data_IF_951844024546
#
_entry.id   IF_951844024546
#
_cell.length_a   1.000
_cell.length_b   1.000
_cell.length_c   1.000
_cell.angle_alpha   90.00
_cell.angle_beta   90.00
_cell.angle_gamma   90.00
#
_symmetry.space_group_name_H-M   'P 1'
#
loop_
_entity.id
_entity.type
_entity.pdbx_description
1 polymer ?
#
# COMPACT_ATOMS: atom_id res chain seq x y z
N UNK A 1 37.40 78.00 -14.98
CA UNK A 1 36.70 77.21 -16.32
C UNK A 1 35.82 76.70 -16.04
N UNK A 2 34.62 76.39 -16.75
CA UNK A 2 33.60 75.63 -17.69
C UNK A 2 33.11 74.67 -16.17
N UNK A 3 32.15 75.03 -15.46
CA UNK A 3 30.35 74.95 -16.11
C UNK A 3 29.72 73.67 -17.18
N UNK A 4 29.37 72.76 -16.51
CA UNK A 4 28.01 71.94 -16.80
C UNK A 4 26.95 71.82 -15.92
N UNK A 5 25.91 72.89 -15.82
CA UNK A 5 24.26 72.14 -15.88
C UNK A 5 23.95 70.67 -15.83
N UNK A 6 22.91 70.34 -15.04
CA UNK A 6 21.42 71.20 -15.02
C UNK A 6 21.19 70.16 -13.36
N UNK A 7 20.34 71.45 -12.71
CA UNK A 7 18.50 72.09 -12.65
C UNK A 7 17.86 70.83 -13.23
N UNK A 8 16.32 70.78 -12.12
CA UNK A 8 16.18 71.37 -11.06
C UNK A 8 15.17 70.84 -10.53
N UNK A 9 14.66 70.78 -9.75
CA UNK A 9 13.15 70.80 -8.77
C UNK A 9 12.03 69.57 -9.09
N UNK A 10 11.64 69.86 -7.94
CA UNK A 10 10.27 69.81 -7.77
C UNK A 10 9.69 68.02 -7.57
N UNK A 11 9.54 67.15 -6.73
CA UNK A 11 8.19 67.15 -5.23
C UNK A 11 7.11 65.83 -5.93
N UNK A 12 6.61 65.91 -4.65
CA UNK A 12 5.16 65.44 -4.10
C UNK A 12 5.14 63.99 -4.37
N UNK A 13 5.05 63.39 -2.69
CA UNK A 13 3.99 62.43 -2.02
C UNK A 13 3.66 61.27 -2.80
N UNK A 14 4.07 59.62 -2.81
CA UNK A 14 3.34 58.70 -2.88
C UNK A 14 2.89 57.93 -2.04
N UNK A 15 2.16 57.46 -1.95
CA UNK A 15 0.56 57.20 -0.61
C UNK A 15 1.69 55.32 -0.18
N UNK A 16 1.25 55.72 1.00
CA UNK A 16 1.53 53.88 1.49
C UNK A 16 1.02 53.03 0.77
N UNK A 17 1.77 51.75 0.15
CA UNK A 17 1.40 50.78 -0.28
C UNK A 17 1.60 49.40 1.10
N UNK A 18 0.88 48.94 1.57
CA UNK A 18 0.41 47.64 2.15
C UNK A 18 1.24 46.23 1.79
N UNK A 19 2.23 45.78 2.66
CA UNK A 19 2.89 44.50 1.95
C UNK A 19 2.08 43.12 2.26
N UNK A 20 1.51 43.07 1.27
CA UNK A 20 0.39 41.86 1.45
C UNK A 20 0.82 40.69 0.28
N UNK A 21 1.87 40.17 0.14
CA UNK A 21 1.95 39.82 -1.34
C UNK A 21 3.52 38.64 -0.58
N UNK A 22 3.24 37.72 0.46
CA UNK A 22 4.27 36.60 0.36
C UNK A 22 3.36 35.51 1.54
N UNK A 23 3.06 34.33 0.79
CA UNK A 23 2.45 33.29 1.92
C UNK A 23 1.49 32.43 0.63
N UNK A 24 1.98 31.89 -0.18
CA UNK A 24 0.94 30.78 -1.45
C UNK A 24 2.04 29.53 -1.42
N UNK A 25 3.18 29.19 -1.04
CA UNK A 25 3.65 28.19 -0.95
C UNK A 25 3.53 27.18 -0.38
N UNK A 26 2.80 27.36 0.84
CA UNK A 26 2.20 26.51 1.64
C UNK A 26 1.32 25.22 1.46
N UNK A 27 0.79 25.79 -0.03
CA UNK A 27 -1.09 24.97 -0.38
C UNK A 27 -0.06 23.96 -0.86
N UNK A 28 0.47 23.45 -1.48
CA UNK A 28 0.37 22.23 -2.02
C UNK A 28 1.10 21.21 -1.40
N UNK A 29 1.61 21.02 0.30
CA UNK A 29 1.90 20.26 1.02
C UNK A 29 0.62 20.41 1.87
N UNK A 30 -0.07 21.34 2.05
CA UNK A 30 -1.23 21.64 3.51
C UNK A 30 -2.55 20.50 2.67
N UNK A 31 -2.87 20.46 1.55
CA UNK A 31 -4.08 20.18 0.82
C UNK A 31 -3.43 18.38 0.70
N UNK A 32 -3.05 17.64 0.65
CA UNK A 32 -2.65 16.35 1.11
C UNK A 32 -2.54 16.23 2.53
N UNK A 33 -1.62 16.64 3.13
CA UNK A 33 -1.16 16.54 4.76
C UNK A 33 -2.70 17.07 5.63
N UNK A 34 -2.67 17.89 5.25
CA UNK A 34 -4.49 18.48 5.71
C UNK A 34 -5.58 17.66 5.40
N UNK A 35 -5.77 16.96 4.05
CA UNK A 35 -6.55 16.19 3.74
C UNK A 35 -6.54 14.55 4.71
N UNK A 36 -5.13 13.91 4.54
CA UNK A 36 -4.44 13.49 5.36
C UNK A 36 -4.66 12.98 7.10
N UNK A 37 -4.70 14.27 7.40
CA UNK A 37 -4.90 14.79 8.91
C UNK A 37 -6.06 14.60 9.40
N UNK A 38 -7.16 15.19 8.74
CA UNK A 38 -8.29 15.09 8.45
C UNK A 38 -9.12 13.98 8.32
N UNK A 39 -8.79 13.32 7.23
CA UNK A 39 -9.39 11.78 7.26
C UNK A 39 -9.16 10.89 8.09
N UNK A 40 -7.66 10.77 8.92
CA UNK A 40 -7.27 10.11 9.80
C UNK A 40 -8.16 10.59 11.23
N UNK A 41 -8.15 11.34 11.15
CA UNK A 41 -9.62 12.28 12.67
C UNK A 41 -10.76 11.71 12.55
N UNK A 42 -11.04 11.52 10.94
CA UNK A 42 -12.39 11.17 11.15
C UNK A 42 -13.13 9.65 10.65
N UNK A 43 -11.68 9.41 10.79
CA UNK A 43 -11.77 7.35 10.09
C UNK A 43 -11.35 6.76 11.18
N UNK A 44 -11.08 7.56 13.03
CA UNK A 44 -10.93 6.28 14.38
C UNK A 44 -12.06 5.35 13.84
N UNK A 45 -11.78 4.01 14.25
CA UNK A 45 -12.60 3.07 13.96
C UNK A 45 -13.56 2.95 15.14
N UNK A 46 -15.15 3.54 15.63
CA UNK A 46 -16.00 3.52 16.65
C UNK A 46 -16.78 2.14 15.65
N UNK A 47 -16.84 1.05 16.53
CA UNK A 47 -17.85 -0.02 15.57
C UNK A 47 -19.48 0.46 16.08
N UNK A 48 -20.21 -0.21 14.95
CA UNK A 48 -21.74 -0.07 14.69
C UNK A 48 -22.23 -0.45 16.35
N UNK A 49 -23.08 0.22 17.25
CA UNK A 49 -23.92 0.16 18.29
C UNK A 49 -25.65 -0.72 17.00
N UNK A 50 -25.31 -1.49 17.04
CA UNK A 50 -26.45 -2.27 16.56
C UNK A 50 -27.50 -3.19 17.18
N UNK A 51 -28.15 -2.11 18.16
CA UNK A 51 -29.31 -2.68 19.24
C UNK A 51 -30.31 -3.81 18.04
N UNK A 52 -30.62 -4.64 18.35
CA UNK A 52 -31.55 -6.06 17.89
C UNK A 52 -31.98 -6.78 19.10
N UNK A 53 -32.58 -6.79 19.57
CA UNK A 53 -33.44 -7.54 20.88
C UNK A 53 -34.75 -8.60 19.50
N UNK A 54 -34.57 -9.54 19.79
CA UNK A 54 -35.61 -10.02 19.50
C UNK A 54 -35.84 -11.46 20.29
N UNK A 55 -36.31 -11.52 20.57
CA UNK A 55 -37.21 -12.37 21.81
C UNK A 55 -37.56 -13.93 21.25
N UNK A 56 -37.46 -15.30 21.95
CA UNK A 56 -37.69 -16.43 21.48
C UNK A 56 -39.28 -16.70 21.62
N UNK A 57 -40.26 -17.35 21.19
CA UNK A 57 -41.13 -18.24 21.13
C UNK A 57 -41.28 -19.32 20.41
N UNK A 58 -42.00 -20.41 21.14
CA UNK A 58 -41.43 -21.49 21.22
C UNK A 58 -42.20 -22.74 20.87
N UNK A 59 -41.61 -23.99 20.85
CA UNK A 59 -42.58 -25.10 21.33
C UNK A 59 -41.90 -26.29 19.83
N UNK A 60 -41.69 -27.49 19.98
CA UNK A 60 -42.49 -28.35 20.41
C UNK A 60 -41.09 -29.73 20.46
N UNK A 61 -42.15 -30.48 21.40
CA UNK A 61 -41.14 -31.53 21.78
C UNK A 61 -40.99 -32.90 22.03
N UNK A 62 -39.56 -33.28 21.58
CA UNK A 62 -38.82 -34.73 22.02
C UNK A 62 -39.78 -35.98 21.61
N UNK A 63 -39.32 -36.76 20.79
CA UNK A 63 -39.46 -38.38 20.69
C UNK A 63 -38.14 -39.53 20.32
N UNK A 64 -37.83 -40.67 20.79
CA UNK A 64 -36.91 -40.83 20.56
C UNK A 64 -36.35 -42.06 19.57
N UNK A 65 -35.25 -42.17 19.29
CA UNK A 65 -34.60 -43.59 18.87
C UNK A 65 -33.10 -43.40 18.57
N UNK A 66 -31.86 -44.22 20.00
CA UNK A 66 -30.45 -44.33 19.63
C UNK A 66 -30.56 -45.60 18.92
N UNK A 67 -29.65 -46.01 17.97
CA UNK A 67 -28.34 -46.43 18.81
C UNK A 67 -27.21 -45.73 18.07
N UNK A 68 -26.03 -45.33 19.01
CA UNK A 68 -24.77 -45.10 18.94
C UNK A 68 -23.35 -45.97 18.33
N UNK A 69 -22.65 -45.43 18.68
CA UNK A 69 -21.59 -44.81 17.60
C UNK A 69 -20.63 -45.52 16.62
N UNK A 70 -20.32 -43.93 15.61
CA UNK A 70 -18.99 -44.13 15.04
C UNK A 70 -18.64 -43.29 13.82
N UNK A 71 -18.08 -42.37 14.01
CA UNK A 71 -17.14 -41.27 13.53
C UNK A 71 -17.60 -40.13 12.24
N UNK A 72 -18.87 -39.43 12.76
CA UNK A 72 -18.74 -38.21 11.72
C UNK A 72 -19.75 -37.27 12.80
N UNK A 73 -18.69 -36.78 13.66
CA UNK A 73 -19.51 -35.74 14.42
C UNK A 73 -18.13 -35.24 14.78
N UNK A 74 -17.27 -34.44 14.24
CA UNK A 74 -16.42 -33.40 14.59
C UNK A 74 -16.12 -32.03 13.19
N UNK A 75 -16.67 -32.31 12.79
CA UNK A 75 -16.55 -30.64 11.96
C UNK A 75 -17.86 -30.08 11.99
N UNK A 76 -17.87 -28.75 13.15
CA UNK A 76 -18.32 -28.07 13.66
C UNK A 76 -17.65 -27.37 14.78
N UNK A 77 -16.38 -26.55 14.69
CA UNK A 77 -15.74 -25.44 15.52
C UNK A 77 -14.67 -24.71 14.71
N UNK A 78 -14.91 -24.52 13.83
CA UNK A 78 -14.30 -23.52 13.14
C UNK A 78 -13.49 -22.33 14.14
N UNK A 79 -12.73 -23.15 14.75
CA UNK A 79 -11.83 -21.97 15.52
C UNK A 79 -11.05 -21.34 14.85
N UNK A 80 -11.27 -20.18 15.70
CA UNK A 80 -10.49 -18.73 15.72
C UNK A 80 -8.81 -18.60 15.03
N UNK A 81 -8.15 -17.92 14.32
CA UNK A 81 -7.51 -17.69 14.81
C UNK A 81 -6.55 -16.51 14.99
N UNK A 82 -5.61 -16.20 15.58
CA UNK A 82 -5.42 -15.13 16.57
C UNK A 82 -3.79 -14.96 16.78
N UNK A 83 -3.72 -13.72 16.58
CA UNK A 83 -2.02 -13.16 16.50
C UNK A 83 -1.94 -12.65 17.94
N UNK A 84 -1.26 -12.71 18.96
CA UNK A 84 -1.12 -12.50 20.29
C UNK A 84 0.46 -11.84 20.15
N UNK A 85 0.79 -10.75 20.99
CA UNK A 85 2.02 -10.54 21.59
C UNK A 85 1.47 -10.04 23.44
N UNK A 86 2.58 -10.32 23.86
CA UNK A 86 2.33 -10.09 24.95
C UNK A 86 3.87 -10.10 25.64
N UNK A 87 4.16 -9.23 26.93
CA UNK A 87 5.13 -8.80 27.74
C UNK A 87 5.58 -9.74 28.79
N UNK A 88 6.50 -10.60 29.24
CA UNK A 88 6.68 -11.87 29.89
C UNK A 88 8.22 -11.66 30.70
N UNK A 89 7.98 -11.85 31.97
CA UNK A 89 9.08 -11.64 32.94
C UNK A 89 9.99 -12.88 32.32
N UNK A 90 11.26 -12.49 32.07
CA UNK A 90 12.52 -13.17 31.51
C UNK A 90 13.02 -13.94 33.01
N UNK A 91 12.16 -15.38 33.32
CA UNK A 91 12.60 -16.09 34.40
C UNK A 91 12.72 -17.69 33.90
N UNK A 92 12.91 -18.03 34.63
CA UNK A 92 12.60 -19.56 34.27
C UNK A 92 11.29 -20.23 34.51
N UNK A 93 10.48 -21.21 33.57
CA UNK A 93 8.76 -21.07 34.08
C UNK A 93 8.06 -20.07 33.62
N UNK A 94 7.96 -18.81 33.49
CA UNK A 94 6.94 -17.99 33.29
C UNK A 94 6.25 -17.70 31.75
N UNK A 95 6.78 -18.22 30.77
CA UNK A 95 5.85 -18.65 29.79
C UNK A 95 5.37 -20.24 29.76
N UNK A 96 6.17 -21.22 30.71
CA UNK A 96 5.34 -22.19 31.21
C UNK A 96 4.03 -21.69 31.78
N UNK A 97 3.86 -20.93 32.49
CA UNK A 97 2.61 -20.36 33.33
C UNK A 97 1.47 -19.80 32.28
N UNK A 98 1.84 -19.69 31.26
CA UNK A 98 1.07 -18.32 30.47
C UNK A 98 0.70 -19.82 29.39
N UNK A 99 1.42 -20.86 28.87
CA UNK A 99 1.22 -21.79 28.19
C UNK A 99 0.01 -22.32 28.41
N UNK A 100 0.46 -23.08 30.23
CA UNK A 100 -0.77 -23.65 30.63
C UNK A 100 -1.95 -22.73 30.98
N UNK A 101 -2.01 -21.59 31.12
CA UNK A 101 -3.14 -20.35 31.16
C UNK A 101 -4.26 -20.48 29.67
N UNK A 102 -3.38 -20.49 28.47
CA UNK A 102 -3.81 -21.25 27.20
C UNK A 102 -4.47 -22.00 26.79
N UNK A 103 -3.72 -23.25 27.90
CA UNK A 103 -4.00 -25.00 27.20
C UNK A 103 -5.37 -24.75 28.22
N UNK A 104 -5.28 -24.70 29.24
CA UNK A 104 -6.93 -24.41 30.42
C UNK A 104 -7.89 -24.07 29.61
N UNK A 105 -7.91 -23.09 28.83
CA UNK A 105 -8.80 -22.14 27.42
C UNK A 105 -9.04 -23.02 26.41
N UNK A 106 -8.61 -24.18 25.99
CA UNK A 106 -8.09 -24.84 24.91
C UNK A 106 -7.59 -23.81 23.20
N UNK A 107 -6.90 -23.59 24.32
CA UNK A 107 -5.97 -22.22 22.73
C UNK A 107 -4.75 -23.35 22.20
N UNK A 108 -4.69 -23.58 21.20
CA UNK A 108 -3.76 -24.39 20.53
C UNK A 108 -2.67 -22.80 20.44
N UNK A 109 -1.43 -23.39 20.42
CA UNK A 109 -0.34 -23.02 19.91
C UNK A 109 0.58 -23.02 18.63
N UNK A 110 -0.06 -22.46 17.74
CA UNK A 110 0.88 -22.89 16.24
C UNK A 110 2.19 -22.06 15.75
N UNK A 111 2.37 -21.09 16.60
CA UNK A 111 3.91 -20.46 15.99
C UNK A 111 4.27 -20.02 17.70
N UNK A 112 5.46 -19.75 18.33
CA UNK A 112 6.13 -18.67 19.21
C UNK A 112 7.05 -18.44 18.58
N UNK A 113 7.58 -16.73 18.93
CA UNK A 113 8.67 -16.37 18.58
C UNK A 113 9.05 -15.34 19.79
N UNK A 114 9.59 -15.25 20.73
CA UNK A 114 10.25 -14.59 21.63
C UNK A 114 11.49 -13.29 21.04
N UNK A 115 11.45 -12.41 22.12
CA UNK A 115 11.84 -11.47 21.75
C UNK A 115 12.69 -10.61 22.77
N UNK A 116 13.93 -10.90 23.19
CA UNK A 116 14.04 -10.31 24.38
C UNK A 116 14.29 -9.14 24.68
N UNK A 117 14.22 -8.48 25.67
CA UNK A 117 14.11 -7.16 25.94
C UNK A 117 15.05 -6.67 27.12
N UNK A 118 15.65 -5.00 27.28
CA UNK A 118 16.00 -5.41 28.78
C UNK A 118 15.28 -5.54 30.22
N UNK A 119 14.13 -5.64 30.10
CA UNK A 119 13.31 -5.42 31.45
C UNK A 119 12.14 -6.88 30.69
N UNK A 120 12.77 -8.00 30.83
CA UNK A 120 11.80 -9.29 29.70
C UNK A 120 12.07 -9.48 28.90
N UNK A 121 10.63 -10.26 28.30
CA UNK A 121 10.76 -11.10 26.90
C UNK A 121 9.51 -10.31 26.07
N UNK A 122 9.38 -10.60 25.23
CA UNK A 122 8.01 -10.07 24.11
C UNK A 122 7.65 -11.36 23.91
N UNK A 123 6.32 -12.13 23.68
CA UNK A 123 6.70 -13.08 23.26
C UNK A 123 5.13 -13.11 21.71
N UNK A 124 5.52 -13.43 21.04
CA UNK A 124 4.79 -13.30 19.71
C UNK A 124 3.78 -15.07 19.57
N UNK A 125 2.56 -14.92 19.19
CA UNK A 125 2.09 -16.37 19.29
C UNK A 125 0.88 -15.82 18.31
N UNK A 126 1.37 -17.45 17.61
CA UNK A 126 0.31 -17.72 16.62
C UNK A 126 -0.74 -18.84 17.09
N UNK A 127 -2.08 -18.42 17.66
CA UNK A 127 -2.96 -19.25 18.29
C UNK A 127 -4.26 -19.74 17.41
N UNK A 128 -4.79 -20.82 17.92
CA UNK A 128 -5.92 -21.10 17.36
C UNK A 128 -6.99 -21.71 18.66
N UNK A 129 -8.21 -20.76 19.00
CA UNK A 129 -8.94 -20.57 20.08
C UNK A 129 -10.20 -21.17 19.09
N UNK A 130 -11.21 -21.73 20.28
CA UNK A 130 -12.89 -22.45 19.94
C UNK A 130 -13.45 -21.21 19.56
N UNK A 131 -14.37 -21.40 18.43
CA UNK A 131 -15.37 -20.49 17.90
C UNK A 131 -16.15 -19.52 18.52
N UNK A 132 -16.08 -19.78 20.39
CA UNK A 132 -16.71 -19.36 21.15
C UNK A 132 -16.19 -18.16 22.27
N UNK A 133 -14.51 -18.62 21.84
CA UNK A 133 -13.45 -17.52 22.92
C UNK A 133 -13.45 -16.48 22.44
N UNK A 134 -13.48 -15.07 23.15
CA UNK A 134 -13.45 -13.91 22.53
C UNK A 134 -11.82 -13.57 23.09
N UNK A 135 -11.22 -12.36 22.38
CA UNK A 135 -10.60 -12.11 22.84
C UNK A 135 -9.88 -11.29 24.37
N UNK A 136 -11.55 -11.04 24.84
CA UNK A 136 -10.80 -10.48 26.21
C UNK A 136 -10.61 -12.04 26.82
N UNK A 137 -11.05 -12.87 26.86
CA UNK A 137 -11.19 -14.12 27.64
C UNK A 137 -9.91 -14.57 27.28
N UNK A 138 -9.03 -14.29 25.99
CA UNK A 138 -7.44 -14.63 26.03
C UNK A 138 -6.84 -13.65 26.57
N UNK A 139 -7.50 -12.57 26.49
CA UNK A 139 -6.45 -11.48 26.90
C UNK A 139 -6.02 -11.90 28.46
N UNK A 140 -6.99 -11.75 29.49
CA UNK A 140 -7.58 -12.21 30.66
C UNK A 140 -6.70 -13.38 30.88
N UNK A 141 -6.70 -14.06 30.52
CA UNK A 141 -6.33 -15.12 31.04
C UNK A 141 -4.91 -15.40 30.76
N UNK A 142 -3.60 -14.69 29.75
CA UNK A 142 -2.93 -14.59 29.92
C UNK A 142 -2.07 -13.16 30.86
N UNK A 143 -3.23 -12.55 31.28
CA UNK A 143 -2.41 -11.78 32.14
C UNK A 143 -2.80 -12.01 33.56
N UNK A 144 -4.10 -13.33 34.09
CA UNK A 144 -3.81 -13.74 34.65
C UNK A 144 -2.29 -14.62 35.17
N UNK A 145 -1.90 -14.93 33.96
CA UNK A 145 -0.65 -16.00 34.05
C UNK A 145 0.64 -15.07 34.05
N UNK A 146 0.87 -13.47 34.27
CA UNK A 146 1.82 -12.70 34.53
C UNK A 146 2.31 -12.17 32.88
N UNK A 147 1.40 -12.35 32.47
CA UNK A 147 1.53 -11.24 30.49
C UNK A 147 1.14 -10.00 30.88
N UNK A 148 1.79 -9.12 30.63
CA UNK A 148 1.86 -7.93 30.22
C UNK A 148 1.19 -6.65 28.94
N UNK A 149 0.81 -5.83 28.88
CA UNK A 149 0.77 -5.09 27.50
C UNK A 149 -0.15 -6.31 26.38
N UNK A 150 -0.98 -6.66 26.58
CA UNK A 150 -1.16 -8.17 25.65
C UNK A 150 -1.64 -7.34 24.69
N UNK A 151 -1.30 -7.69 23.46
CA UNK A 151 -2.20 -6.99 22.24
C UNK A 151 -2.50 -8.89 21.51
N UNK A 152 -3.55 -8.31 20.91
CA UNK A 152 -3.85 -9.06 20.48
C UNK A 152 -5.06 -8.82 18.83
N UNK A 153 -4.92 -9.77 18.46
CA UNK A 153 -5.77 -9.50 16.69
C UNK A 153 -6.66 -10.75 16.10
N UNK A 154 -7.09 -10.57 15.29
CA UNK A 154 -7.39 -11.80 14.39
C UNK A 154 -6.57 -11.56 13.64
N UNK A 155 -6.14 -12.95 13.00
CA UNK A 155 -5.00 -13.65 12.13
C UNK A 155 -5.56 -14.38 11.10
N UNK A 156 -4.78 -14.54 10.04
CA UNK A 156 -5.48 -15.05 8.90
C UNK A 156 -4.66 -16.05 7.93
N UNK A 157 -4.50 -16.86 7.10
CA UNK A 157 -4.52 -18.50 6.98
C UNK A 157 -2.34 -17.93 6.63
N UNK A 158 -2.69 -16.80 5.77
CA UNK A 158 -0.68 -16.29 5.74
C UNK A 158 -0.07 -16.62 6.75
N UNK A 159 -0.29 -16.20 7.80
CA UNK A 159 0.36 -16.24 8.92
C UNK A 159 0.61 -17.26 10.00
N UNK A 160 0.44 -18.34 9.09
CA UNK A 160 0.66 -19.78 9.08
C UNK A 160 1.79 -20.38 8.74
N UNK A 161 2.02 -19.15 7.91
CA UNK A 161 4.04 -19.62 7.29
C UNK A 161 5.00 -19.04 8.50
N UNK A 162 6.00 -19.96 8.19
CA UNK A 162 6.84 -20.03 9.58
C UNK A 162 7.86 -18.50 9.12
N UNK A 163 8.36 -17.68 10.07
CA UNK A 163 8.67 -16.65 9.66
C UNK A 163 10.23 -17.12 8.57
N UNK A 164 11.12 -18.37 8.97
CA UNK A 164 12.28 -18.32 8.09
C UNK A 164 11.85 -18.50 6.51
N UNK A 165 10.98 -19.04 6.06
CA UNK A 165 10.27 -19.46 4.95
C UNK A 165 9.45 -17.81 4.41
N UNK A 166 9.10 -17.10 5.17
CA UNK A 166 8.58 -15.77 4.97
C UNK A 166 9.48 -14.62 4.49
N UNK A 167 10.70 -14.75 5.64
CA UNK A 167 12.06 -13.54 5.38
C UNK A 167 12.33 -13.96 4.05
N UNK A 168 12.82 -14.97 4.19
CA UNK A 168 13.23 -15.67 2.30
C UNK A 168 12.43 -14.87 1.12
N UNK A 169 11.14 -15.11 1.29
CA UNK A 169 10.19 -15.07 0.31
C UNK A 169 10.39 -13.81 0.20
N UNK A 170 10.18 -12.62 1.32
CA UNK A 170 10.24 -11.24 1.30
C UNK A 170 12.00 -10.70 0.61
N UNK A 171 12.87 -11.43 1.04
CA UNK A 171 13.87 -11.25 0.44
C UNK A 171 14.23 -11.92 -1.42
N UNK A 172 13.70 -12.68 -1.24
CA UNK A 172 13.37 -12.87 -3.20
C UNK A 172 12.92 -11.73 -3.48
N UNK A 173 11.37 -11.26 -3.20
CA UNK A 173 10.97 -10.29 -3.78
C UNK A 173 11.70 -8.73 -3.94
N UNK A 174 12.40 -8.64 -3.04
CA UNK A 174 12.73 -7.01 -2.90
C UNK A 174 14.33 -7.68 -4.21
N UNK A 175 14.70 -9.03 -3.88
CA UNK A 175 15.60 -8.67 -5.26
C UNK A 175 15.56 -8.91 -6.11
N UNK A 176 14.16 -8.99 -6.93
CA UNK A 176 13.73 -9.20 -8.39
C UNK A 176 12.77 -7.73 -8.64
N UNK A 177 12.69 -6.95 -7.61
CA UNK A 177 11.78 -5.38 -8.11
C UNK A 177 12.30 -4.43 -6.79
N UNK A 178 13.03 -3.36 -6.58
CA UNK A 178 13.26 -2.47 -5.74
C UNK A 178 12.07 -1.68 -4.99
N UNK A 179 11.42 -1.72 -5.85
CA UNK A 179 9.78 -1.35 -5.41
C UNK A 179 9.17 -1.97 -4.22
N UNK A 180 9.52 -3.32 -4.37
CA UNK A 180 9.15 -3.87 -3.26
C UNK A 180 9.62 -4.05 -1.81
N UNK A 181 10.90 -2.90 -1.28
CA UNK A 181 11.45 -2.88 -0.11
C UNK A 181 10.33 -2.09 0.66
N UNK A 182 9.72 -1.03 0.79
CA UNK A 182 8.69 -1.05 1.56
C UNK A 182 7.56 -2.08 2.30
N UNK A 183 6.76 -2.33 0.80
CA UNK A 183 5.99 -3.76 0.52
C UNK A 183 6.64 -4.88 1.47
N UNK A 184 7.95 -5.14 1.68
CA UNK A 184 8.27 -6.57 2.25
C UNK A 184 8.74 -5.69 3.95
N UNK A 185 8.93 -4.23 3.99
CA UNK A 185 9.34 -3.82 5.53
C UNK A 185 7.90 -4.16 6.25
N UNK A 186 6.61 -3.71 5.75
CA UNK A 186 5.45 -3.48 5.82
C UNK A 186 4.87 -4.97 6.55
N UNK A 187 5.35 -5.92 5.34
CA UNK A 187 5.07 -7.57 5.92
C UNK A 187 6.06 -8.19 6.56
N UNK A 188 6.98 -7.88 6.89
CA UNK A 188 7.66 -8.47 8.33
C UNK A 188 7.43 -7.41 9.52
N UNK A 189 7.01 -6.14 9.67
CA UNK A 189 7.00 -5.85 11.04
C UNK A 189 5.29 -5.41 11.55
N UNK A 190 4.53 -5.86 10.66
CA UNK A 190 2.79 -5.65 10.45
C UNK A 190 2.29 -4.58 10.31
N UNK A 191 1.51 -4.37 10.91
CA UNK A 191 0.72 -2.99 10.47
C UNK A 191 1.58 -1.98 11.64
N UNK A 192 2.03 -1.01 9.88
CA UNK A 192 2.95 0.21 10.35
C UNK A 192 2.66 0.85 9.16
N UNK A 193 2.99 2.56 9.22
CA UNK A 193 3.36 3.48 8.22
C UNK A 193 4.56 3.28 7.66
N UNK A 194 4.85 3.47 6.76
CA UNK A 194 6.11 3.61 6.04
C UNK A 194 6.79 5.39 5.60
N UNK A 195 7.52 5.66 5.46
CA UNK A 195 7.93 7.10 4.98
C UNK A 195 9.16 7.35 4.31
N UNK A 196 9.00 6.97 3.23
CA UNK A 196 11.07 7.48 2.66
C UNK A 196 11.01 8.77 2.30
N UNK A 197 12.15 9.19 3.02
CA UNK A 197 12.31 10.42 2.51
C UNK A 197 13.73 10.42 1.66
N UNK A 198 13.69 11.47 0.95
CA UNK A 198 14.99 11.63 -0.43
C UNK A 198 16.14 12.59 0.52
N UNK A 199 17.32 12.00 -0.01
CA UNK A 199 18.67 12.60 0.73
C UNK A 199 18.74 13.84 0.46
N UNK A 200 18.00 13.95 -0.91
CA UNK A 200 17.75 15.67 -1.33
C UNK A 200 16.77 15.80 -1.51
N UNK A 201 15.91 16.48 -0.80
CA UNK A 201 14.72 17.33 -0.71
C UNK A 201 14.12 17.90 -2.04
N UNK A 202 12.74 17.26 -3.09
CA UNK A 202 12.28 18.08 -4.04
C UNK A 202 12.34 19.52 -3.84
N UNK A 203 11.48 20.20 -3.17
CA UNK A 203 11.26 21.57 -2.60
C UNK A 203 12.58 21.90 -1.75
N UNK A 204 12.88 23.04 -1.74
CA UNK A 204 14.55 23.78 -0.89
C UNK A 204 14.39 23.49 0.59
N UNK A 205 13.65 22.26 0.78
CA UNK A 205 14.01 22.39 2.37
C UNK A 205 14.71 21.57 3.16
N UNK A 206 15.55 21.24 4.83
CA UNK A 206 16.46 20.79 5.16
C UNK A 206 16.31 19.47 5.16
N UNK A 207 17.35 19.10 4.33
CA UNK A 207 17.63 17.55 4.29
C UNK A 207 16.70 16.64 5.62
N UNK A 208 16.45 15.49 5.69
CA UNK A 208 16.50 14.56 6.88
C UNK A 208 17.13 14.71 7.71
N UNK A 209 17.22 14.43 9.34
CA UNK A 209 18.07 14.84 10.38
C UNK A 209 18.84 13.37 10.17
N UNK A 210 20.41 13.45 10.32
CA UNK A 210 21.34 12.89 9.80
C UNK A 210 20.94 11.49 10.97
N UNK A 211 20.82 9.97 10.26
CA UNK A 211 20.45 9.21 11.00
C UNK A 211 21.80 8.33 10.90
N UNK A 212 22.20 7.29 12.22
CA UNK A 212 23.33 6.83 12.51
C UNK A 212 23.36 5.54 11.61
N UNK A 213 24.75 5.14 11.21
CA UNK A 213 24.87 4.03 10.36
C UNK A 213 23.86 2.87 10.65
N UNK A 214 23.62 2.89 11.82
CA UNK A 214 23.43 1.45 12.65
C UNK A 214 21.59 1.59 12.31
N UNK A 215 21.04 2.71 12.19
CA UNK A 215 19.50 3.47 12.31
C UNK A 215 19.65 3.70 13.70
N UNK A 216 18.43 4.13 13.95
CA UNK A 216 17.82 4.24 15.33
C UNK A 216 16.63 3.66 15.72
N UNK A 217 16.24 3.37 16.97
CA UNK A 217 14.77 2.92 17.31
C UNK A 217 14.77 3.38 18.73
N UNK A 218 13.20 4.35 18.78
CA UNK A 218 12.59 4.84 19.69
C UNK A 218 11.27 4.78 19.92
N UNK A 219 11.17 3.29 20.41
CA UNK A 219 10.23 2.85 21.13
C UNK A 219 9.28 2.57 20.00
N UNK A 220 7.93 3.47 19.28
CA UNK A 220 7.14 3.52 18.17
C UNK A 220 7.87 3.85 16.67
N UNK A 221 9.25 4.00 16.74
CA UNK A 221 9.37 4.62 15.70
C UNK A 221 10.73 4.22 15.20
N UNK A 222 10.56 3.37 14.06
CA UNK A 222 12.17 3.26 13.71
C UNK A 222 13.08 3.85 12.39
N UNK A 223 13.78 4.48 12.66
CA UNK A 223 14.90 4.77 11.40
C UNK A 223 15.60 4.31 10.81
N UNK A 224 15.91 3.80 9.86
CA UNK A 224 17.03 3.39 8.99
C UNK A 224 17.03 4.01 7.42
N UNK A 225 18.44 4.00 7.48
CA UNK A 225 19.33 5.02 5.92
C UNK A 225 18.88 4.21 5.19
N UNK A 226 18.63 4.86 3.98
CA UNK A 226 17.93 4.32 2.96
C UNK A 226 19.08 4.21 1.88
N UNK A 227 19.30 3.04 1.09
CA UNK A 227 20.49 2.75 0.21
C UNK A 227 20.83 3.97 -0.75
N UNK A 228 20.17 4.92 -1.05
CA UNK A 228 20.45 6.29 -1.96
C UNK A 228 20.71 7.07 -0.87
N UNK A 229 20.99 7.29 -0.09
CA UNK A 229 21.24 8.39 1.25
C UNK A 229 20.11 8.99 2.08
N UNK A 230 18.52 8.76 1.51
CA UNK A 230 17.61 8.80 2.18
C UNK A 230 17.30 8.45 3.37
N UNK A 231 16.13 8.62 4.18
CA UNK A 231 15.72 7.76 5.46
C UNK A 231 14.36 6.98 5.47
N UNK A 232 14.16 6.07 5.91
CA UNK A 232 12.96 5.16 5.91
C UNK A 232 12.90 5.61 7.38
N UNK A 233 11.63 5.79 7.44
CA UNK A 233 11.07 6.12 8.94
C UNK A 233 9.74 5.11 8.89
N UNK A 234 9.74 4.23 9.75
CA UNK A 234 8.72 3.20 10.14
C UNK A 234 8.12 3.83 11.66
N UNK A 235 6.74 3.83 11.30
CA UNK A 235 6.02 4.36 12.45
C UNK A 235 4.70 3.21 12.71
N UNK A 236 4.71 2.71 14.06
CA UNK A 236 3.68 2.02 14.49
C UNK A 236 2.83 2.97 15.86
N UNK A 237 1.50 3.09 15.97
CA UNK A 237 0.92 4.05 17.08
C UNK A 237 1.08 3.26 18.17
N UNK A 238 0.95 2.69 18.24
CA UNK A 238 0.23 1.68 19.96
C UNK A 238 0.95 0.59 20.36
N UNK A 239 2.56 -0.02 19.42
CA UNK A 239 3.41 -0.86 19.84
C UNK A 239 4.71 -1.34 19.71
N UNK A 240 5.36 -0.71 20.77
CA UNK A 240 6.92 -0.62 20.72
C UNK A 240 7.88 -1.47 19.97
N UNK A 241 8.52 -1.35 18.97
CA UNK A 241 9.33 -1.97 18.20
C UNK A 241 10.47 -2.83 18.83
N UNK A 242 10.94 -3.91 18.93
CA UNK A 242 11.36 -4.72 20.01
C UNK A 242 13.51 -4.50 19.19
N UNK A 243 14.16 -5.08 19.40
CA UNK A 243 15.54 -4.86 18.97
C UNK A 243 15.70 -5.65 17.93
N UNK A 244 15.33 -7.00 18.18
CA UNK A 244 15.18 -8.09 16.95
C UNK A 244 14.18 -7.64 15.51
N UNK A 245 13.12 -6.92 15.94
CA UNK A 245 12.51 -6.63 15.13
C UNK A 245 13.44 -5.47 13.62
N UNK A 246 13.96 -4.38 14.66
CA UNK A 246 14.94 -3.49 14.20
C UNK A 246 16.00 -3.79 13.53
N UNK A 247 16.59 -5.03 14.20
CA UNK A 247 17.41 -5.86 13.43
C UNK A 247 17.21 -6.57 12.19
N UNK A 248 16.23 -6.76 11.79
CA UNK A 248 15.45 -7.76 10.69
C UNK A 248 14.96 -6.86 9.62
N UNK A 249 14.76 -5.77 10.06
CA UNK A 249 14.21 -4.46 9.43
C UNK A 249 15.28 -3.70 8.75
N UNK A 250 16.86 -3.59 9.22
CA UNK A 250 18.13 -3.18 9.18
C UNK A 250 18.54 -4.31 8.43
N UNK A 251 18.38 -5.90 8.46
CA UNK A 251 19.42 -6.51 7.68
C UNK A 251 18.55 -6.75 6.29
N UNK A 252 17.45 -6.33 5.99
CA UNK A 252 16.48 -6.25 4.65
C UNK A 252 16.65 -5.39 3.90
N UNK A 253 16.79 -3.88 4.59
CA UNK A 253 17.55 -2.70 3.51
C UNK A 253 18.94 -3.34 3.87
N UNK A 254 19.90 -3.48 4.21
CA UNK A 254 21.17 -3.71 3.83
C UNK A 254 21.04 -4.75 2.59
N UNK A 255 20.71 -5.63 2.58
CA UNK A 255 20.61 -6.74 1.72
C UNK A 255 19.62 -6.12 0.15
N UNK A 256 19.05 -5.05 0.23
CA UNK A 256 18.35 -4.16 -0.94
C UNK A 256 19.35 -3.35 -1.25
N UNK A 257 20.38 -2.79 0.23
CA UNK A 257 21.16 -1.89 -0.10
C UNK A 257 22.51 -2.63 -1.37
N UNK A 258 22.87 -3.40 -0.93
CA UNK A 258 23.65 -4.40 -1.49
C UNK A 258 23.56 -4.56 -3.07
N UNK A 259 22.03 -5.14 -3.28
CA UNK A 259 21.59 -5.77 -4.94
C UNK A 259 21.12 -4.20 -5.42
N UNK A 260 21.52 -3.21 -4.97
CA UNK A 260 21.58 -1.89 -5.85
C UNK A 260 20.16 -1.32 -6.58
N UNK A 261 19.93 -0.71 -7.59
CA UNK A 261 18.48 -0.46 -7.87
C UNK A 261 18.15 -1.68 -9.28
N UNK A 262 16.97 -2.22 -8.93
CA UNK A 262 16.53 -3.31 -10.36
C UNK A 262 15.07 -2.70 -10.33
N UNK A 263 14.35 -2.99 -11.47
CA UNK A 263 13.26 -3.26 -11.92
C UNK A 263 12.97 -3.92 -12.88
N UNK A 264 12.00 -4.47 -12.87
CA UNK A 264 11.49 -5.50 -14.36
C UNK A 264 11.63 -5.33 -15.62
N UNK A 265 12.37 -6.26 -16.02
CA UNK A 265 12.23 -6.20 -17.37
C UNK A 265 11.60 -6.65 -18.45
N UNK A 266 10.15 -6.69 -18.34
CA UNK A 266 9.22 -6.90 -18.94
C UNK A 266 8.29 -5.86 -19.89
N UNK A 267 8.44 -6.48 -20.87
CA UNK A 267 7.80 -5.39 -22.34
C UNK A 267 6.33 -6.43 -22.68
N UNK A 268 5.56 -5.46 -22.94
CA UNK A 268 4.33 -5.74 -23.23
C UNK A 268 3.50 -5.20 -24.61
N UNK A 269 4.16 -6.04 -25.97
CA UNK A 269 3.66 -4.95 -26.98
C UNK A 269 1.81 -5.25 -27.11
N UNK A 270 1.56 -4.12 -27.53
CA UNK A 270 0.29 -3.50 -27.64
C UNK A 270 -0.35 -3.11 -29.06
N UNK A 271 -1.10 -3.69 -29.68
CA UNK A 271 -1.95 -2.95 -30.84
C UNK A 271 -3.26 -1.63 -30.71
N UNK A 272 -3.09 -0.58 -30.88
CA UNK A 272 -3.97 0.11 -30.26
C UNK A 272 -5.43 -0.06 -31.42
N UNK A 273 -6.63 0.47 -31.13
CA UNK A 273 -7.51 0.47 -32.23
C UNK A 273 -7.07 1.47 -33.56
N UNK A 274 -6.50 1.99 -33.55
CA UNK A 274 -5.74 2.94 -34.78
C UNK A 274 -4.92 2.36 -35.50
N UNK A 275 -4.65 0.98 -34.76
CA UNK A 275 -3.55 0.51 -35.97
C UNK A 275 -2.02 0.95 -35.56
N UNK A 276 -1.49 1.82 -34.61
CA UNK A 276 -0.28 1.85 -34.09
C UNK A 276 0.11 1.04 -32.97
N UNK A 277 1.08 0.34 -32.57
CA UNK A 277 2.23 -0.61 -31.98
C UNK A 277 2.54 -0.13 -31.05
N UNK A 278 1.76 0.17 -29.69
CA UNK A 278 2.81 0.31 -28.47
C UNK A 278 3.65 -0.44 -27.51
N UNK A 279 4.67 -0.20 -27.08
CA UNK A 279 4.99 -1.01 -25.93
C UNK A 279 4.97 -0.53 -24.49
N UNK A 280 4.74 -0.84 -23.72
CA UNK A 280 4.36 -1.07 -22.29
C UNK A 280 5.80 -1.53 -21.65
N UNK A 281 6.06 -0.90 -20.37
CA UNK A 281 7.56 -1.12 -19.69
C UNK A 281 7.23 -0.67 -18.49
N UNK A 282 7.90 -1.14 -17.52
CA UNK A 282 8.51 -0.82 -16.26
C UNK A 282 9.40 0.31 -16.64
N UNK A 283 9.58 1.28 -15.91
CA UNK A 283 10.55 2.70 -16.05
C UNK A 283 10.80 2.54 -14.66
N UNK A 284 12.31 3.45 -14.65
CA UNK A 284 13.23 3.97 -13.56
C UNK A 284 13.46 5.65 -13.91
N UNK A 285 14.48 5.56 -12.60
CA UNK A 285 15.46 6.74 -12.95
C UNK A 285 16.44 6.80 -14.05
N UNK A 286 16.38 5.39 -14.82
CA UNK A 286 17.32 6.51 -16.29
C UNK A 286 16.34 6.56 -17.08
N UNK A 287 14.86 6.12 -17.19
CA UNK A 287 13.84 7.34 -18.21
C UNK A 287 13.86 8.60 -17.73
N UNK A 288 14.61 9.20 -17.10
CA UNK A 288 14.01 10.45 -16.46
C UNK A 288 14.40 11.35 -17.69
N UNK A 289 15.18 11.41 -18.72
CA UNK A 289 15.19 12.02 -19.76
C UNK A 289 14.08 12.41 -20.71
N UNK A 290 13.62 10.69 -21.04
CA UNK A 290 12.88 10.64 -21.92
C UNK A 290 11.53 10.66 -21.33
N UNK A 291 11.31 11.24 -19.87
CA UNK A 291 10.10 11.75 -19.33
C UNK A 291 10.19 12.86 -19.68
N UNK A 292 11.35 13.74 -19.44
CA UNK A 292 11.60 15.30 -19.50
C UNK A 292 11.26 15.47 -21.11
N UNK A 293 11.53 14.77 -21.96
CA UNK A 293 10.95 15.48 -23.54
C UNK A 293 9.96 14.93 -23.64
N UNK A 294 8.87 14.15 -22.86
CA UNK A 294 7.70 13.75 -22.63
C UNK A 294 6.97 14.77 -22.43
N UNK A 295 7.13 15.52 -21.26
CA UNK A 295 6.84 16.48 -20.29
C UNK A 295 7.09 17.77 -21.18
N UNK A 296 8.21 18.17 -22.09
CA UNK A 296 7.97 19.64 -23.37
C UNK A 296 6.52 19.35 -24.15
N UNK A 297 6.41 17.84 -24.43
CA UNK A 297 5.55 18.06 -25.87
C UNK A 297 4.14 17.94 -24.97
N UNK A 298 3.56 17.64 -23.84
CA UNK A 298 2.38 17.87 -23.67
C UNK A 298 2.35 19.42 -23.22
N UNK A 299 0.77 19.57 -23.61
CA UNK A 299 0.34 21.08 -23.45
C UNK A 299 0.11 21.36 -21.64
N UNK A 300 0.63 22.89 -21.36
CA UNK A 300 -0.11 23.61 -19.99
C UNK A 300 -1.35 23.05 -19.34
N UNK A 301 -2.07 22.36 -20.07
CA UNK A 301 -3.08 21.76 -19.61
C UNK A 301 -3.35 20.35 -19.44
N UNK A 302 -3.14 19.57 -20.20
CA UNK A 302 -2.47 18.11 -19.48
C UNK A 302 -1.83 18.00 -18.40
N UNK A 303 -0.67 19.62 -18.62
CA UNK A 303 0.26 18.80 -16.97
C UNK A 303 -0.66 19.72 -15.97
N UNK A 304 -1.06 20.79 -15.92
CA UNK A 304 -2.33 21.17 -15.18
C UNK A 304 -3.25 20.48 -14.14
N UNK A 305 -3.18 19.38 -15.43
CA UNK A 305 -4.63 18.34 -14.94
C UNK A 305 -3.24 17.55 -14.01
N UNK A 306 -2.17 16.92 -14.30
CA UNK A 306 -1.70 16.20 -13.92
C UNK A 306 -0.87 16.73 -12.30
N UNK A 307 -0.26 17.76 -12.57
CA UNK A 307 0.62 18.52 -11.37
C UNK A 307 -0.42 19.23 -10.63
N UNK A 308 -0.91 19.14 -9.35
CA UNK A 308 -1.91 19.98 -8.90
C UNK A 308 -1.25 21.35 -8.21
N UNK A 309 -0.16 21.55 -8.75
CA UNK A 309 0.86 22.55 -8.39
C UNK A 309 1.84 23.66 -9.49
N UNK A 310 2.63 24.25 -9.28
CA UNK A 310 3.18 25.13 -10.51
C UNK A 310 3.90 23.84 -11.45
N UNK A 311 3.13 24.02 -12.78
CA UNK A 311 3.94 23.29 -13.97
C UNK A 311 5.18 23.04 -13.81
N UNK A 312 5.85 24.42 -13.41
CA UNK A 312 7.24 24.57 -13.93
C UNK A 312 8.36 24.26 -13.19
N UNK A 313 7.99 23.04 -12.14
CA UNK A 313 8.33 22.29 -11.29
C UNK A 313 7.99 20.54 -11.46
N UNK A 314 7.41 20.54 -12.25
CA UNK A 314 6.78 19.18 -13.11
C UNK A 314 8.05 18.31 -12.73
N UNK A 315 9.49 18.85 -13.66
CA UNK A 315 10.82 17.95 -13.80
C UNK A 315 11.30 17.79 -12.77
N UNK A 316 11.13 18.61 -11.75
CA UNK A 316 11.85 18.23 -10.17
C UNK A 316 11.20 16.92 -9.60
N UNK A 317 9.92 16.50 -9.60
CA UNK A 317 9.50 15.64 -9.52
C UNK A 317 9.70 14.28 -9.97
N UNK A 318 10.08 14.54 -11.23
CA UNK A 318 10.39 12.84 -11.78
C UNK A 318 11.17 11.92 -11.55
N UNK A 319 12.61 12.95 -10.26
CA UNK A 319 13.32 11.72 -9.89
C UNK A 319 12.84 11.33 -8.62
N UNK A 320 11.77 11.69 -8.39
CA UNK A 320 11.00 10.76 -7.30
C UNK A 320 9.77 9.98 -7.81
N UNK A 321 9.28 10.49 -8.83
CA UNK A 321 8.39 9.48 -9.76
C UNK A 321 8.47 8.41 -9.97
N UNK A 322 9.85 8.43 -10.87
CA UNK A 322 10.41 7.17 -11.31
C UNK A 322 11.32 6.47 -10.44
N UNK A 323 11.84 6.80 -9.48
CA UNK A 323 12.47 5.91 -8.17
C UNK A 323 11.66 4.93 -7.63
N UNK A 324 11.90 3.66 -7.28
CA UNK A 324 11.48 2.66 -7.31
C UNK A 324 10.87 3.05 -5.95
N UNK A 325 11.70 3.07 -5.21
CA UNK A 325 11.52 3.75 -3.43
C UNK A 325 10.15 4.09 -3.35
N UNK A 326 9.42 5.07 -4.22
CA UNK A 326 7.90 5.58 -3.59
C UNK A 326 7.35 4.72 -4.69
N UNK A 327 7.51 3.66 -5.56
CA UNK A 327 6.31 2.98 -6.31
C UNK A 327 6.57 2.49 -7.36
N UNK A 328 5.52 2.51 -8.20
CA UNK A 328 5.81 1.53 -9.81
C UNK A 328 5.76 2.10 -10.95
N UNK A 329 6.69 2.39 -11.10
CA UNK A 329 6.12 3.37 -12.79
C UNK A 329 6.29 2.45 -13.91
N UNK A 330 5.32 2.68 -15.04
CA UNK A 330 5.19 1.88 -15.86
C UNK A 330 5.22 3.08 -17.52
N UNK A 331 6.07 3.30 -18.81
CA UNK A 331 6.02 3.76 -19.71
C UNK A 331 5.23 2.68 -20.87
N UNK A 332 4.61 3.68 -21.51
CA UNK A 332 4.29 3.70 -23.01
C UNK A 332 5.02 3.93 -23.75
N UNK A 333 5.56 3.06 -25.09
CA UNK A 333 6.75 3.37 -25.51
C UNK A 333 5.62 3.67 -27.34
N UNK A 334 6.51 4.31 -27.76
CA UNK A 334 6.36 4.06 -29.67
C UNK A 334 7.24 2.92 -29.87
N UNK A 335 6.80 2.25 -31.03
CA UNK A 335 7.69 1.28 -32.09
C UNK A 335 9.43 2.28 -32.40
N UNK A 336 9.28 3.59 -32.21
CA UNK A 336 10.38 4.12 -32.25
C UNK A 336 11.29 4.10 -30.93
N UNK A 337 10.40 3.86 -29.89
CA UNK A 337 10.76 3.98 -28.18
C UNK A 337 10.81 5.24 -27.83
N UNK A 338 9.78 6.38 -28.21
CA UNK A 338 9.54 7.55 -27.33
C UNK A 338 8.56 7.30 -26.48
N UNK A 339 8.59 7.64 -25.23
CA UNK A 339 7.71 7.49 -24.39
C UNK A 339 6.35 8.58 -24.79
N UNK A 340 5.84 8.31 -24.77
CA UNK A 340 4.42 8.80 -25.05
C UNK A 340 3.28 8.78 -23.64
N UNK A 341 3.20 7.85 -22.49
CA UNK A 341 2.68 7.90 -21.55
C UNK A 341 3.53 7.44 -20.63
N UNK A 342 3.32 7.63 -19.70
CA UNK A 342 3.58 7.60 -18.11
C UNK A 342 1.84 7.29 -16.97
N UNK A 343 2.67 6.02 -16.55
CA UNK A 343 1.65 5.66 -14.97
C UNK A 343 2.20 5.45 -13.77
N UNK A 344 2.18 5.93 -12.88
CA UNK A 344 2.59 5.77 -10.90
C UNK A 344 2.04 5.26 -10.42
N UNK A 345 2.24 4.26 -9.82
CA UNK A 345 1.50 3.64 -8.69
C UNK A 345 2.22 3.99 -7.52
N UNK A 346 1.78 4.51 -6.53
CA UNK A 346 2.65 5.40 -5.49
C UNK A 346 2.11 4.90 -4.13
N UNK A 347 3.20 4.23 -3.13
CA UNK A 347 2.95 4.52 -1.82
C UNK A 347 2.78 5.27 -0.85
N UNK A 348 1.77 5.72 -0.49
CA UNK A 348 1.66 6.83 0.01
C UNK A 348 0.80 5.78 1.81
N UNK A 349 1.85 5.91 2.82
CA UNK A 349 1.92 5.49 3.76
C UNK A 349 1.22 3.93 4.00
N UNK A 350 0.05 3.38 4.23
CA UNK A 350 -1.12 2.54 4.24
C UNK A 350 -1.69 2.35 2.75
N UNK A 351 -1.99 3.10 2.23
CA UNK A 351 -2.61 4.02 0.79
C UNK A 351 -1.81 3.47 -0.15
N UNK A 352 -2.60 3.60 -1.68
CA UNK A 352 -1.45 3.72 -2.79
C UNK A 352 -2.07 4.74 -3.51
N UNK A 353 -1.59 5.57 -4.28
CA UNK A 353 -2.08 6.42 -5.22
C UNK A 353 -1.97 6.15 -6.50
N UNK A 354 -2.88 6.17 -7.59
CA UNK A 354 -2.29 6.35 -8.81
C UNK A 354 -2.44 7.72 -9.74
N UNK A 355 -1.21 7.96 -10.59
CA UNK A 355 -1.52 8.87 -11.80
C UNK A 355 -0.63 8.77 -12.66
N UNK A 356 -1.60 9.29 -13.88
CA UNK A 356 -1.27 9.18 -15.13
C UNK A 356 -1.06 10.37 -15.83
N UNK A 357 -0.11 10.23 -16.95
CA UNK A 357 0.61 11.21 -18.10
C UNK A 357 -0.07 10.77 -19.37
N UNK A 358 -0.52 11.14 -20.04
CA UNK A 358 -0.60 11.06 -21.77
C UNK A 358 0.00 12.41 -22.22
N UNK A 359 0.21 12.05 -22.95
CA UNK A 359 0.72 13.14 -24.43
C UNK A 359 -0.52 13.25 -25.31
N UNK A 360 -1.10 14.47 -25.35
CA UNK A 360 -1.90 15.29 -26.00
C UNK A 360 -2.15 14.17 -27.13
N UNK A 361 -1.58 14.48 -28.34
CA UNK A 361 -1.46 13.77 -29.80
C UNK A 361 -1.70 12.22 -29.49
N UNK A 362 -2.02 11.02 -28.14
CA UNK A 362 -2.10 10.00 -28.02
C UNK A 362 -2.66 9.95 -26.93
N UNK A 363 -3.67 10.98 -26.22
CA UNK A 363 -4.97 11.22 -25.75
C UNK A 363 -6.16 10.45 -26.51
N UNK A 364 -7.43 9.48 -25.76
CA UNK A 364 -8.43 9.04 -26.16
C UNK A 364 -7.87 7.50 -27.39
N UNK A 365 -7.01 7.08 -27.29
CA UNK A 365 -6.80 6.19 -27.82
C UNK A 365 -6.32 4.97 -26.76
N UNK A 366 -7.26 4.79 -25.67
CA UNK A 366 -7.18 3.93 -24.86
C UNK A 366 -5.62 3.57 -24.10
N UNK A 367 -4.95 4.47 -23.85
CA UNK A 367 -3.77 4.36 -23.56
C UNK A 367 -3.61 4.44 -21.90
N UNK A 368 -4.42 5.35 -21.11
CA UNK A 368 -4.59 5.83 -20.04
C UNK A 368 -5.80 4.60 -19.33
N UNK A 369 -6.52 4.25 -19.98
CA UNK A 369 -6.93 2.70 -19.17
C UNK A 369 -6.50 1.94 -19.21
N UNK A 370 -5.28 1.36 -20.30
CA UNK A 370 -4.63 0.35 -20.35
C UNK A 370 -3.40 0.85 -19.21
N UNK A 371 -2.72 1.76 -18.81
CA UNK A 371 -1.76 2.23 -18.24
C UNK A 371 -2.83 2.04 -16.52
N UNK A 372 -4.18 2.21 -16.33
CA UNK A 372 -4.65 2.47 -14.94
C UNK A 372 -4.51 1.05 -14.90
N UNK A 373 -5.40 -0.35 -15.68
CA UNK A 373 -5.67 -1.43 -15.34
C UNK A 373 -4.48 -2.21 -14.78
N UNK A 374 -3.07 -1.58 -15.85
CA UNK A 374 -1.71 -2.49 -15.33
C UNK A 374 -1.16 -2.32 -14.19
N UNK A 375 -1.46 -0.91 -13.77
CA UNK A 375 -1.25 -0.29 -12.03
C UNK A 375 -1.79 -0.77 -11.14
N UNK A 376 -3.33 -1.14 -11.21
CA UNK A 376 -3.79 -1.77 -10.43
C UNK A 376 -3.99 -3.30 -10.40
N UNK A 377 -3.48 -4.13 -11.53
CA UNK A 377 -2.89 -5.55 -11.70
C UNK A 377 -1.45 -5.36 -10.35
N UNK A 378 -0.88 -4.90 -10.65
CA UNK A 378 0.24 -4.83 -9.84
C UNK A 378 -0.19 -3.86 -8.06
N UNK A 379 -0.98 -3.26 -7.83
CA UNK A 379 -1.52 -2.96 -6.29
C UNK A 379 -2.25 -4.27 -6.07
N UNK A 380 -2.88 -5.08 -6.87
CA UNK A 380 -2.99 -6.11 -6.01
C UNK A 380 -2.42 -7.31 -6.16
N UNK A 381 -1.05 -7.41 -6.86
CA UNK A 381 0.01 -8.25 -6.64
C UNK A 381 0.87 -8.03 -5.81
N UNK A 382 0.73 -6.67 -5.19
CA UNK A 382 1.69 -5.88 -3.57
C UNK A 382 0.39 -6.07 -2.89
N UNK A 383 -0.86 -6.71 -2.79
CA UNK A 383 -1.74 -7.20 -1.58
C UNK A 383 -2.20 -5.63 -1.03
N UNK A 384 -2.23 -4.38 -1.78
CA UNK A 384 -2.87 -3.58 -1.74
C UNK A 384 -4.56 -4.04 -1.29
N UNK A 385 -5.17 -3.01 -0.86
CA UNK A 385 -6.47 -3.01 -0.18
C UNK A 385 -7.27 -1.95 -1.04
N UNK A 386 -6.92 -0.91 -1.96
CA UNK A 386 -7.66 0.19 -2.48
C UNK A 386 -6.28 0.81 -2.93
N UNK A 387 -6.67 1.36 -4.27
CA UNK A 387 -5.82 2.48 -4.99
C UNK A 387 -7.05 3.64 -5.29
N UNK A 388 -6.36 4.75 -5.19
CA UNK A 388 -7.34 6.22 -4.99
C UNK A 388 -6.22 7.24 -5.96
N UNK A 389 -7.20 7.98 -6.39
CA UNK A 389 -6.48 8.98 -7.30
C UNK A 389 -7.00 10.25 -7.23
N UNK A 390 -6.11 11.36 -7.21
CA UNK A 390 -6.64 12.53 -6.84
C UNK A 390 -6.56 13.12 -8.04
N UNK A 391 -7.59 13.84 -8.92
CA UNK A 391 -7.55 15.03 -9.79
C UNK A 391 -9.02 16.07 -9.63
N UNK A 392 -8.85 16.55 -10.60
CA UNK A 392 -9.91 17.85 -10.72
C UNK A 392 -11.34 17.21 -10.59
N UNK A 393 -12.41 17.93 -10.23
CA UNK A 393 -13.65 17.62 -10.54
C UNK A 393 -14.15 17.96 -12.17
N UNK A 394 -13.38 18.45 -12.77
CA UNK A 394 -14.00 18.40 -14.24
C UNK A 394 -13.10 17.37 -14.92
N UNK A 395 -12.09 16.92 -15.06
CA UNK A 395 -11.10 15.38 -15.21
C UNK A 395 -12.16 14.70 -15.56
N UNK A 396 -12.99 14.36 -16.81
CA UNK A 396 -14.11 13.52 -17.18
C UNK A 396 -13.38 12.18 -17.73
N UNK A 397 -11.64 12.73 -18.05
CA UNK A 397 -10.96 11.43 -18.56
C UNK A 397 -10.54 10.51 -17.87
N UNK A 398 -10.13 10.92 -16.66
CA UNK A 398 -9.78 10.16 -15.18
C UNK A 398 -10.55 9.59 -14.65
N UNK A 399 -11.94 10.06 -14.32
CA UNK A 399 -13.41 9.47 -13.86
C UNK A 399 -13.87 8.35 -14.88
N UNK A 400 -14.02 8.42 -15.99
CA UNK A 400 -14.11 7.79 -17.17
C UNK A 400 -13.11 6.37 -16.80
N UNK A 401 -11.89 6.93 -16.94
CA UNK A 401 -10.98 5.63 -17.06
C UNK A 401 -11.10 4.96 -15.33
N UNK A 402 -11.51 5.11 -14.66
CA UNK A 402 -11.38 4.84 -12.67
C UNK A 402 -12.87 3.70 -13.13
N UNK A 403 -14.41 4.72 -13.26
CA UNK A 403 -15.40 3.55 -13.70
C UNK A 403 -14.69 2.83 -14.73
N UNK A 404 -14.04 2.31 -15.83
CA UNK A 404 -13.84 1.34 -16.65
C UNK A 404 -13.32 0.12 -15.88
N UNK A 405 -12.57 0.18 -14.60
CA UNK A 405 -12.18 -0.81 -13.88
C UNK A 405 -13.37 -1.65 -13.23
N UNK A 406 -14.48 -1.66 -13.54
CA UNK A 406 -15.60 -1.95 -12.85
C UNK A 406 -15.32 -2.57 -11.65
N UNK A 407 -14.45 -1.80 -10.26
CA UNK A 407 -14.63 -2.08 -9.59
C UNK A 407 -15.31 -1.18 -8.41
N UNK A 408 -15.74 -1.26 -6.98
CA UNK A 408 -16.26 -0.96 -6.46
C UNK A 408 -15.72 0.78 -6.16
N UNK A 409 -15.97 1.73 -6.25
CA UNK A 409 -15.66 3.29 -6.09
C UNK A 409 -16.47 3.65 -5.34
N UNK A 410 -15.34 4.91 -4.40
CA UNK A 410 -16.17 6.20 -3.55
C UNK A 410 -15.49 7.42 -4.02
N UNK A 411 -15.99 8.14 -3.77
CA UNK A 411 -16.06 9.78 -4.25
C UNK A 411 -15.96 10.97 -3.49
N UNK A 412 -14.80 11.64 -2.80
CA UNK A 412 -14.93 12.53 -2.58
C UNK A 412 -14.64 13.84 -2.75
N UNK A 413 -15.35 14.94 -2.60
CA UNK A 413 -14.85 16.02 -3.72
C UNK A 413 -15.05 17.34 -2.71
N UNK A 414 -14.05 17.94 -2.81
CA UNK A 414 -13.40 19.13 -1.91
C UNK A 414 -12.61 20.26 -2.43
N UNK A 415 -13.69 21.16 -2.68
CA UNK A 415 -12.85 22.40 -3.25
C UNK A 415 -12.72 22.76 -4.59
N UNK A 416 -13.12 21.18 -5.54
CA UNK A 416 -13.08 20.97 -6.67
C UNK A 416 -11.95 20.41 -7.30
N UNK A 417 -11.04 19.40 -6.02
CA UNK A 417 -10.40 18.51 -6.27
C UNK A 417 -11.85 17.38 -5.30
N UNK A 418 -11.52 16.37 -6.68
CA UNK A 418 -12.19 15.11 -6.34
C UNK A 418 -10.69 13.77 -6.23
N UNK A 419 -11.00 13.18 -4.97
CA UNK A 419 -10.91 11.49 -4.92
C UNK A 419 -11.77 11.09 -5.04
N UNK A 420 -11.07 9.63 -6.27
CA UNK A 420 -12.00 8.77 -6.47
C UNK A 420 -10.87 7.57 -5.91
N UNK A 421 -11.18 6.52 -5.23
CA UNK A 421 -10.83 5.26 -4.58
C UNK A 421 -11.56 4.46 -4.69
N UNK A 422 -10.99 3.11 -5.60
CA UNK A 422 -11.27 1.88 -6.19
C UNK A 422 -10.73 1.11 -5.12
N UNK A 423 -12.02 0.21 -4.63
CA UNK A 423 -11.00 -0.65 -3.64
C UNK A 423 -10.88 -1.89 -4.14
N UNK A 424 -10.25 -2.80 -3.81
CA UNK A 424 -9.47 -3.68 -4.41
C UNK A 424 -10.21 -4.69 -4.06
N UNK A 425 -10.82 -6.00 -3.79
CA UNK A 425 -11.32 -6.61 -3.21
C UNK A 425 -9.82 -7.32 -3.05
N UNK A 426 -10.29 -7.98 -1.00
CA UNK A 426 -9.50 -8.97 -0.59
C UNK A 426 -10.20 -10.06 -1.22
N UNK A 427 -9.59 -11.54 -1.86
CA UNK A 427 -10.18 -12.97 -2.26
C UNK A 427 -10.86 -13.17 -0.83
N UNK A 428 -12.17 -12.84 -0.34
CA UNK A 428 -13.04 -13.29 0.09
C UNK A 428 -14.49 -13.95 -0.22
N UNK A 429 -15.11 -15.21 -0.57
CA UNK A 429 -16.44 -15.43 -0.81
C UNK A 429 -16.61 -15.21 -2.51
N UNK A 430 -16.61 -16.84 -3.07
CA UNK A 430 -16.91 -16.53 -4.27
C UNK A 430 -18.57 -16.26 -4.55
N UNK A 431 -18.96 -15.98 -5.32
CA UNK A 431 -20.57 -16.01 -5.75
C UNK A 431 -21.07 -17.56 -5.93
N UNK A 432 -21.73 -18.16 -4.79
CA UNK A 432 -22.21 -19.00 -5.03
C UNK A 432 -23.48 -18.98 -5.64
N UNK A 433 -23.21 -19.36 -7.26
CA UNK A 433 -24.61 -19.68 -7.71
C UNK A 433 -24.70 -19.12 -9.14
N UNK A 434 -24.25 -19.61 -10.29
CA UNK A 434 -24.48 -20.33 -11.52
C UNK A 434 -23.86 -20.92 -12.69
N UNK A 435 -24.09 -22.84 -11.98
CA UNK A 435 -23.94 -23.00 -12.91
C UNK A 435 -25.08 -24.10 -13.25
N UNK A 436 -25.67 -23.79 -15.14
CA UNK A 436 -26.63 -24.45 -15.76
C UNK A 436 -26.70 -24.04 -17.22
N UNK A 437 -25.76 -24.31 -18.15
CA UNK A 437 -25.96 -25.11 -19.22
C UNK A 437 -24.91 -25.73 -20.03
N UNK A 438 -25.00 -26.85 -20.03
CA UNK A 438 -24.65 -28.17 -20.61
C UNK A 438 -24.91 -27.85 -22.44
N UNK A 439 -23.50 -27.39 -22.87
CA UNK A 439 -23.67 -27.54 -24.15
C UNK A 439 -22.84 -28.86 -25.17
N UNK A 440 -23.52 -29.41 -25.80
CA UNK A 440 -22.82 -30.68 -26.23
C UNK A 440 -22.12 -30.20 -27.59
N UNK A 441 -21.01 -30.78 -27.80
CA UNK A 441 -19.91 -30.50 -28.85
C UNK A 441 -21.14 -32.05 -29.45
N UNK A 442 -21.04 -32.37 -30.45
CA UNK A 442 -21.39 -33.03 -31.93
C UNK A 442 -19.88 -33.32 -32.73
N UNK A 443 -19.53 -34.60 -32.69
CA UNK A 443 -18.23 -35.00 -33.36
C UNK A 443 -18.98 -35.04 -34.88
N UNK A 444 -18.25 -34.37 -36.04
CA UNK A 444 -18.00 -34.48 -37.15
C UNK A 444 -16.81 -35.26 -37.72
N UNK A 445 -16.82 -36.64 -38.28
CA UNK A 445 -16.06 -37.09 -39.10
C UNK A 445 -15.71 -37.19 -40.66
N UNK A 446 -14.89 -36.36 -40.94
CA UNK A 446 -14.74 -36.54 -42.29
C UNK A 446 -13.28 -37.25 -42.68
N UNK A 447 -13.43 -38.76 -42.97
CA UNK A 447 -12.37 -39.27 -43.54
C UNK A 447 -12.17 -39.37 -45.15
N UNK A 448 -11.01 -38.31 -45.88
CA UNK A 448 -11.04 -38.54 -47.07
C UNK A 448 -10.33 -39.43 -47.61
N UNK A 449 -10.36 -40.91 -47.96
CA UNK A 449 -10.13 -41.74 -48.92
C UNK A 449 -9.14 -41.40 -50.32
N UNK A 450 -8.35 -41.89 -50.67
CA UNK A 450 -7.75 -41.93 -51.65
C UNK A 450 -6.94 -43.41 -51.96
N UNK A 451 -7.54 -44.06 -52.97
CA UNK A 451 -6.71 -44.83 -53.50
C UNK A 451 -5.80 -44.64 -54.74
N UNK A 452 -4.46 -45.20 -54.35
CA UNK A 452 -3.87 -46.28 -54.70
C UNK A 452 -3.47 -46.32 -56.18
N UNK A 453 -2.26 -47.20 -56.90
CA UNK A 453 -2.38 -48.39 -57.44
C UNK A 453 -1.74 -49.19 -55.94
#
# INVERSE_FOLDING_TARGET
MSRDISDVTRAKSGRSAHPWRRNVVQVAELFTAGFHSWWSRRHGHAPPTGDTGARPRPGAQAGPSEPSPETSARVTDEGGLWRMRTTVQDEPGSLAVLCTALAGRRVDILSLQTHPLADGTVDEFLLRAPGGLMAADITRAVSEAGGAETWIERADAHDLVDAPTRVLGLATRTALDAAELPLALRQLLGRCTIRSLPAVPAVGGRGPEPVPVEGALEDTVMRLRAPEGGVITVERPYLPFTPTEFARARALVELDARLGSRVPRSQDVLTLPEGNDITVRRADTGDVRAAKEMHERCSTRTLGMRYHGPVGDADRYLNHLLSPRFGRTIAVQTASGRIVGLGHLLWDGDETEVALLVEDAWQRRGIGSELLRRLVGMAVEAGCESVYAVTQSSNTGMVAAMRALGLPLDYQIEEGTLVITARLAAPDAEPEGAVGVTGRLSSAGELGRVEAP
#
